data_IF_785530688621
#
_entry.id   IF_785530688621
#
_cell.length_a   1.000
_cell.length_b   1.000
_cell.length_c   1.000
_cell.angle_alpha   90.00
_cell.angle_beta   90.00
_cell.angle_gamma   90.00
#
_symmetry.space_group_name_H-M   'P 1'
#
loop_
_entity.id
_entity.type
_entity.pdbx_description
1 polymer ?
#
# COMPACT_ATOMS: atom_id res chain seq x y z
N UNK A 1 -27.01 2.89 -19.22
CA UNK A 1 -25.41 3.50 -18.81
C UNK A 1 -24.81 1.92 -18.02
N UNK A 2 -24.27 1.13 -18.36
CA UNK A 2 -23.37 -0.04 -18.71
C UNK A 2 -22.52 0.39 -17.40
N UNK A 3 -22.28 0.20 -16.39
CA UNK A 3 -20.95 0.36 -15.83
C UNK A 3 -19.99 -0.68 -16.27
N UNK A 4 -18.64 -0.11 -16.63
CA UNK A 4 -17.91 -0.77 -17.35
C UNK A 4 -17.10 -0.82 -15.79
N UNK A 5 -17.39 -2.35 -15.60
CA UNK A 5 -16.47 -3.00 -15.13
C UNK A 5 -14.87 -2.66 -14.93
N UNK A 6 -14.01 -1.76 -14.64
CA UNK A 6 -13.06 -1.85 -15.08
C UNK A 6 -12.32 -2.43 -13.90
N UNK A 7 -11.73 -3.35 -14.26
CA UNK A 7 -10.56 -4.43 -13.64
C UNK A 7 -9.57 -3.59 -12.80
N UNK A 8 -9.61 -3.08 -11.55
CA UNK A 8 -8.44 -2.40 -10.94
C UNK A 8 -7.50 -3.26 -10.95
N UNK A 9 -6.40 -2.63 -11.09
CA UNK A 9 -5.09 -3.11 -11.50
C UNK A 9 -4.48 -3.25 -10.20
N UNK A 10 -3.80 -4.03 -9.35
CA UNK A 10 -3.51 -4.34 -7.83
C UNK A 10 -2.39 -3.87 -7.84
N UNK A 11 -1.71 -2.59 -7.05
CA UNK A 11 -0.70 -1.70 -6.82
C UNK A 11 -0.25 -2.06 -5.69
N UNK A 12 1.63 -2.15 -5.75
CA UNK A 12 2.46 -2.00 -4.39
C UNK A 12 2.56 -1.18 -3.50
N UNK A 13 2.76 -0.84 -2.29
CA UNK A 13 2.76 0.14 -1.38
C UNK A 13 3.51 1.26 -2.04
N UNK A 14 4.54 0.79 -2.92
CA UNK A 14 5.34 1.88 -2.85
C UNK A 14 5.17 2.91 -4.56
N UNK A 15 4.08 2.38 -5.27
CA UNK A 15 3.35 2.30 -6.69
C UNK A 15 2.40 3.38 -5.99
N UNK A 16 1.55 2.77 -4.79
CA UNK A 16 0.94 4.11 -3.88
C UNK A 16 1.31 5.38 -3.62
N UNK A 17 2.56 5.36 -2.60
CA UNK A 17 3.30 6.40 -2.35
C UNK A 17 3.44 7.29 -3.51
N UNK A 18 3.97 6.82 -4.79
CA UNK A 18 4.30 7.54 -5.74
C UNK A 18 3.08 8.12 -6.55
N UNK A 19 1.89 7.49 -6.25
CA UNK A 19 1.23 8.51 -7.02
C UNK A 19 0.74 9.61 -5.90
N UNK A 20 0.78 9.69 -5.23
CA UNK A 20 0.55 10.56 -3.83
C UNK A 20 1.79 11.58 -4.07
N UNK A 21 3.10 11.57 -4.63
CA UNK A 21 4.20 12.30 -4.46
C UNK A 21 5.18 12.11 -3.28
N UNK A 22 4.67 11.26 -2.62
CA UNK A 22 5.24 10.72 -0.85
C UNK A 22 6.58 10.02 -1.11
N UNK A 23 7.55 10.21 0.06
CA UNK A 23 8.56 9.53 0.42
C UNK A 23 7.79 8.68 1.33
N UNK A 24 9.22 7.77 1.40
CA UNK A 24 8.89 6.43 2.30
C UNK A 24 8.66 6.73 4.03
N UNK A 25 8.62 8.28 4.58
CA UNK A 25 8.85 8.72 5.39
C UNK A 25 7.52 9.74 5.61
N UNK A 26 6.76 10.51 4.31
CA UNK A 26 5.68 10.69 4.58
C UNK A 26 4.65 10.47 4.49
N UNK A 27 4.65 8.82 3.68
CA UNK A 27 3.54 7.69 3.69
C UNK A 27 3.53 6.97 5.15
N UNK A 28 4.87 6.36 5.43
CA UNK A 28 4.39 6.04 6.64
C UNK A 28 4.07 6.98 7.87
N UNK A 29 4.25 7.93 8.03
CA UNK A 29 3.78 9.36 8.90
C UNK A 29 2.45 9.70 8.48
N UNK A 30 1.89 9.38 7.54
CA UNK A 30 0.15 9.37 7.53
C UNK A 30 -0.40 8.45 7.43
N UNK A 31 0.22 7.02 8.03
CA UNK A 31 -0.63 5.89 8.55
C UNK A 31 -0.11 5.87 9.72
N UNK A 32 0.23 6.48 10.21
CA UNK A 32 1.35 6.85 11.77
C UNK A 32 1.88 5.34 12.04
N UNK A 33 3.07 5.47 11.26
CA UNK A 33 4.18 4.58 11.48
C UNK A 33 5.52 4.81 11.12
N UNK A 34 7.19 4.13 11.10
CA UNK A 34 8.06 5.17 10.72
C UNK A 34 8.32 4.88 9.47
N UNK A 35 9.08 5.55 8.61
CA UNK A 35 9.61 5.67 7.53
C UNK A 35 10.02 4.11 7.21
N UNK A 36 11.15 3.34 8.42
CA UNK A 36 11.68 2.10 8.29
C UNK A 36 10.48 0.65 8.16
N UNK A 37 9.33 0.64 8.73
CA UNK A 37 8.01 0.09 8.87
C UNK A 37 7.50 0.20 7.69
N UNK A 38 7.77 1.49 6.75
CA UNK A 38 6.99 1.13 5.43
C UNK A 38 7.69 0.59 4.55
N UNK A 39 9.29 0.89 4.49
CA UNK A 39 10.25 0.36 3.41
C UNK A 39 10.23 -0.98 4.04
N UNK A 40 10.27 -1.56 4.72
CA UNK A 40 9.89 -3.27 4.87
C UNK A 40 8.84 -3.71 4.74
N UNK A 41 7.34 -2.79 4.82
CA UNK A 41 6.15 -3.73 3.90
C UNK A 41 6.50 -3.59 2.37
N UNK A 42 7.27 -2.61 1.77
CA UNK A 42 6.93 -2.36 0.13
C UNK A 42 8.02 -3.60 -0.24
N UNK A 43 9.18 -4.06 0.75
CA UNK A 43 10.16 -5.38 0.64
C UNK A 43 9.32 -6.50 0.61
N UNK A 44 8.39 -6.32 1.24
CA UNK A 44 7.47 -7.58 1.81
C UNK A 44 8.19 -8.20 3.26
N UNK A 45 9.12 -7.48 3.80
CA UNK A 45 10.33 -8.00 5.10
C UNK A 45 9.13 -8.27 6.53
N UNK A 46 8.00 -7.31 6.62
CA UNK A 46 7.14 -7.33 7.59
C UNK A 46 5.70 -6.97 6.87
N UNK A 47 4.61 -7.29 7.81
CA UNK A 47 3.44 -6.43 7.10
C UNK A 47 2.63 -6.05 8.32
N UNK A 48 2.01 -5.10 7.67
CA UNK A 48 0.64 -4.64 7.82
C UNK A 48 -0.37 -4.99 8.90
N UNK A 49 -0.44 -5.02 10.20
CA UNK A 49 -1.97 -5.64 11.04
C UNK A 49 -2.96 -5.13 10.53
N UNK A 50 -3.96 -5.75 11.17
CA UNK A 50 -5.70 -5.00 10.60
C UNK A 50 -5.75 -3.54 10.82
N UNK A 51 -5.22 -3.07 12.17
CA UNK A 51 -5.37 -1.44 12.37
C UNK A 51 -4.92 -0.88 11.12
N UNK A 52 -3.54 -1.00 10.82
CA UNK A 52 -2.52 -0.44 9.59
C UNK A 52 -3.14 -0.54 8.53
N UNK A 53 -3.83 -1.88 8.01
CA UNK A 53 -4.32 -1.69 6.83
C UNK A 53 -5.34 -0.86 6.86
N UNK A 54 -6.23 -0.79 7.67
CA UNK A 54 -7.90 0.26 7.84
C UNK A 54 -7.04 1.61 7.51
N UNK A 55 -5.86 2.07 8.12
CA UNK A 55 -5.21 3.34 7.90
C UNK A 55 -4.82 3.45 6.55
N UNK A 56 -4.05 2.73 6.09
CA UNK A 56 -3.88 2.67 4.54
C UNK A 56 -4.98 2.68 3.48
N UNK A 57 -6.13 1.86 3.42
CA UNK A 57 -7.61 2.05 3.02
C UNK A 57 -7.81 3.56 2.87
N UNK A 58 -7.91 4.11 4.24
CA UNK A 58 -8.43 5.43 4.53
C UNK A 58 -8.12 6.61 3.94
N UNK A 59 -6.39 6.20 3.51
CA UNK A 59 -5.91 7.42 3.85
C UNK A 59 -5.29 7.49 1.98
N UNK A 60 -5.18 6.50 1.70
CA UNK A 60 -4.98 6.08 -0.07
C UNK A 60 -6.29 5.58 -0.88
N UNK A 61 -7.26 5.83 0.02
CA UNK A 61 -8.37 5.56 -1.17
C UNK A 61 -8.70 4.10 -1.42
N UNK A 62 -7.95 3.10 -1.12
CA UNK A 62 -7.86 1.61 -1.53
C UNK A 62 -8.52 1.02 -0.94
N UNK A 63 -8.40 -0.32 -1.80
CA UNK A 63 -9.00 -2.00 -0.79
C UNK A 63 -7.51 -2.52 -0.50
N UNK A 64 -7.63 -2.60 0.66
CA UNK A 64 -6.18 -4.24 0.99
C UNK A 64 -6.30 -4.94 -0.01
N UNK A 65 -7.20 -5.76 -0.69
CA UNK A 65 -7.70 -6.56 -1.53
C UNK A 65 -6.57 -6.30 -3.19
N UNK A 66 -6.45 -4.68 -3.29
CA UNK A 66 -5.90 -4.31 -4.59
C UNK A 66 -4.73 -4.05 -4.07
N UNK A 67 -3.70 -4.43 -3.08
CA UNK A 67 -2.97 -4.25 -2.68
C UNK A 67 -1.82 -5.55 -2.41
N UNK A 68 -0.40 -5.28 -3.69
CA UNK A 68 0.18 -6.13 -3.56
C UNK A 68 1.82 -5.84 -2.65
N UNK A 69 1.72 -7.05 -1.80
CA UNK A 69 2.85 -7.03 -0.48
C UNK A 69 3.94 -8.28 -0.89
N UNK A 70 4.12 -8.89 -1.92
CA UNK A 70 4.51 -10.38 -2.19
C UNK A 70 5.14 -9.42 -3.61
N UNK A 71 6.66 -9.45 -3.31
CA UNK A 71 7.43 -9.60 -4.51
C UNK A 71 7.69 -10.88 -5.11
N UNK A 72 7.77 -11.19 -5.99
CA UNK A 72 7.79 -12.63 -6.67
C UNK A 72 9.57 -12.78 -6.63
N UNK A 73 10.24 -13.69 -5.27
CA UNK A 73 11.27 -14.58 -5.27
C UNK A 73 10.91 -15.19 -4.15
N UNK A 74 10.43 -16.37 -3.79
CA UNK A 74 10.52 -17.58 -3.17
C UNK A 74 11.05 -18.18 -4.09
N UNK A 75 12.42 -18.67 -4.00
CA UNK A 75 13.03 -19.82 -4.71
C UNK A 75 12.85 -20.99 -4.17
#
# INVERSE_FOLDING_TARGET
>A
MTQIIVKKEPVTLKTLRAKYDLTQAKAGAKVGVSADVWHDWEKGKTFPNVPQLKKIEEKFDISYDDIIFLTKNNG
#
